data_IF_663246551485
#
_entry.id   IF_663246551485
#
_cell.length_a   1.000
_cell.length_b   1.000
_cell.length_c   1.000
_cell.angle_alpha   90.00
_cell.angle_beta   90.00
_cell.angle_gamma   90.00
#
_symmetry.space_group_name_H-M   'P 1'
#
loop_
_entity.id
_entity.type
_entity.pdbx_description
1 polymer ?
#
# COMPACT_ATOMS: atom_id res chain seq x y z
N UNK A 1 -7.82 6.98 -1.78
CA UNK A 1 -7.89 8.05 -1.83
C UNK A 1 -7.58 9.10 -1.48
N UNK A 2 -7.09 10.58 -2.63
CA UNK A 2 -6.66 11.73 -2.26
C UNK A 2 -7.93 12.20 -2.72
N UNK A 3 -8.36 13.11 -1.44
CA UNK A 3 -9.44 14.48 -1.75
C UNK A 3 -9.01 15.73 -1.77
N UNK A 4 -9.55 16.74 -2.02
CA UNK A 4 -8.98 18.19 -1.37
C UNK A 4 -10.33 18.72 -1.73
N UNK A 5 -10.13 19.83 -1.39
CA UNK A 5 -11.98 20.74 -1.24
C UNK A 5 -11.04 22.05 -2.08
N UNK A 6 -12.01 22.17 -2.93
CA UNK A 6 -11.75 23.53 -4.27
C UNK A 6 -12.81 24.34 -5.06
N UNK A 7 -12.63 25.28 -4.82
CA UNK A 7 -14.10 25.41 -5.99
C UNK A 7 -15.28 25.17 -5.43
N UNK A 8 -15.70 25.60 -3.77
CA UNK A 8 -16.38 24.84 -2.62
C UNK A 8 -17.06 23.37 -2.89
N UNK A 9 -16.47 22.81 -3.49
CA UNK A 9 -16.21 20.95 -4.00
C UNK A 9 -15.26 20.57 -3.28
N UNK A 10 -15.77 19.19 -2.88
CA UNK A 10 -14.35 18.00 -2.55
C UNK A 10 -14.58 17.50 -3.96
N UNK A 11 -13.19 17.25 -4.05
CA UNK A 11 -12.37 16.57 -5.45
C UNK A 11 -11.77 15.86 -5.24
N UNK A 12 -12.15 14.36 -5.58
CA UNK A 12 -10.95 13.34 -5.76
C UNK A 12 -9.83 13.75 -6.97
N UNK A 13 -8.57 13.45 -5.85
CA UNK A 13 -6.88 14.34 -7.03
C UNK A 13 -6.56 13.11 -7.55
N UNK A 14 -6.53 11.62 -7.08
CA UNK A 14 -6.00 10.47 -6.67
C UNK A 14 -6.83 9.19 -6.29
N UNK A 15 -7.43 8.72 -6.70
CA UNK A 15 -7.91 7.23 -6.31
C UNK A 15 -7.09 5.56 -6.90
N UNK A 16 -7.38 4.99 -6.08
CA UNK A 16 -6.65 3.19 -6.41
C UNK A 16 -7.53 2.50 -7.72
N UNK A 17 -7.27 2.15 -8.66
CA UNK A 17 -7.85 1.92 -10.00
C UNK A 17 -8.38 0.05 -9.80
N UNK A 18 -7.79 -0.47 -8.90
CA UNK A 18 -8.13 -1.48 -8.92
C UNK A 18 -8.48 -1.95 -7.05
N UNK A 19 -7.20 -2.18 -6.13
CA UNK A 19 -7.57 -2.59 -5.02
C UNK A 19 -7.20 -1.34 -3.85
N UNK A 20 -8.22 -0.97 -2.39
CA UNK A 20 -7.57 -0.80 -1.62
C UNK A 20 -6.44 -0.94 -1.04
N UNK A 21 -5.73 -0.55 -0.28
CA UNK A 21 -4.34 -0.64 0.20
C UNK A 21 -4.84 -1.34 1.58
N UNK A 22 -5.84 -1.48 2.23
CA UNK A 22 -6.35 -2.52 3.48
C UNK A 22 -6.73 -3.59 2.63
N UNK A 23 -7.08 -3.93 1.73
CA UNK A 23 -7.52 -5.14 0.73
C UNK A 23 -6.68 -5.98 0.60
N UNK A 24 -5.57 -4.75 -0.21
CA UNK A 24 -4.48 -5.77 -0.30
C UNK A 24 -3.46 -6.53 1.22
N UNK A 25 -3.27 -5.52 2.18
CA UNK A 25 -3.17 -6.19 3.16
C UNK A 25 -3.59 -7.67 3.54
N UNK A 26 -4.89 -7.74 3.50
CA UNK A 26 -5.70 -8.57 4.03
C UNK A 26 -5.48 -9.69 3.19
N UNK A 27 -5.29 -9.76 1.98
CA UNK A 27 -5.04 -10.79 1.01
C UNK A 27 -3.40 -11.13 1.24
N UNK A 28 -2.64 -10.27 1.39
CA UNK A 28 -1.18 -10.69 1.97
C UNK A 28 -1.53 -11.82 3.07
N UNK A 29 -1.75 -11.21 4.55
CA UNK A 29 -2.23 -11.59 5.34
C UNK A 29 -2.99 -13.13 5.40
N UNK A 30 -4.10 -13.11 4.57
CA UNK A 30 -4.53 -14.50 4.61
C UNK A 30 -4.10 -15.44 3.49
N UNK A 31 -2.67 -15.20 2.69
CA UNK A 31 -2.29 -16.01 1.58
C UNK A 31 -1.36 -16.38 2.67
N UNK A 32 -0.36 -15.48 3.66
CA UNK A 32 0.60 -16.04 4.41
C UNK A 32 -0.38 -16.73 5.69
N UNK A 33 -1.49 -17.22 5.59
CA UNK A 33 -2.01 -17.63 7.18
C UNK A 33 -1.80 -17.04 8.04
N UNK A 34 -1.69 -15.95 7.90
CA UNK A 34 -1.60 -15.02 9.40
C UNK A 34 -2.44 -14.49 9.97
N UNK A 35 -2.60 -14.55 11.34
CA UNK A 35 -4.03 -14.66 12.53
C UNK A 35 -4.64 -13.33 12.38
N UNK A 36 -6.11 -13.24 12.04
CA UNK A 36 -6.57 -11.88 12.24
C UNK A 36 -6.31 -11.53 13.54
N UNK A 37 -6.52 -11.79 14.81
CA UNK A 37 -6.38 -11.06 16.08
C UNK A 37 -5.25 -10.40 16.17
N UNK A 38 -4.89 -9.62 16.54
CA UNK A 38 -6.21 -8.29 17.28
C UNK A 38 -6.34 -7.19 15.74
N UNK A 39 -5.88 -7.24 14.86
CA UNK A 39 -5.81 -7.12 13.48
C UNK A 39 -4.79 -7.44 12.58
N UNK A 40 -5.47 -7.89 10.88
CA UNK A 40 -4.39 -8.63 10.26
C UNK A 40 -3.63 -7.77 9.72
N UNK A 41 -3.95 -6.40 10.03
CA UNK A 41 -2.81 -5.40 9.67
C UNK A 41 -1.69 -5.32 10.26
N UNK A 42 -2.47 -5.18 11.90
CA UNK A 42 -1.02 -4.75 13.04
C UNK A 42 -0.06 -6.39 12.97
N UNK A 43 -0.71 -7.55 12.36
CA UNK A 43 -0.03 -8.35 12.48
C UNK A 43 0.74 -8.51 11.11
N UNK A 44 0.66 -8.14 10.05
CA UNK A 44 1.66 -7.80 8.62
C UNK A 44 2.48 -6.87 9.11
N UNK A 45 2.43 -6.19 9.93
CA UNK A 45 3.31 -4.68 10.49
C UNK A 45 4.32 -5.04 11.16
N UNK A 46 3.98 -6.10 12.30
CA UNK A 46 4.70 -6.59 13.56
C UNK A 46 5.43 -7.98 12.61
N UNK A 47 5.50 -7.99 11.79
CA UNK A 47 5.98 -8.85 10.46
C UNK A 47 6.85 -8.21 10.00
N UNK A 48 6.97 -7.01 9.24
CA UNK A 48 7.58 -6.24 8.68
C UNK A 48 8.48 -5.79 8.98
N UNK A 49 8.47 -5.56 10.29
CA UNK A 49 9.61 -4.88 11.26
C UNK A 49 10.50 -5.84 11.51
N UNK A 50 10.21 -6.96 11.94
CA UNK A 50 11.61 -8.19 11.30
C UNK A 50 12.22 -8.17 9.44
N UNK A 51 11.41 -8.17 8.72
CA UNK A 51 11.92 -8.01 7.17
C UNK A 51 12.97 -7.12 7.50
N UNK A 52 13.92 -7.49 6.48
CA UNK A 52 15.66 -7.15 5.64
C UNK A 52 15.33 -7.00 4.30
N UNK A 53 15.32 -7.65 3.97
CA UNK A 53 15.24 -7.91 2.53
C UNK A 53 14.02 -7.25 1.86
N UNK A 54 14.37 -6.29 0.84
CA UNK A 54 13.21 -5.53 -0.25
C UNK A 54 13.23 -6.09 -1.44
N UNK A 55 12.56 -7.52 -1.69
CA UNK A 55 12.26 -8.32 -3.30
C UNK A 55 11.20 -7.44 -3.53
N UNK A 56 11.76 -7.20 -4.82
CA UNK A 56 11.56 -6.16 -5.64
C UNK A 56 9.81 -6.75 -6.22
N UNK A 57 8.89 -6.07 -5.11
CA UNK A 57 7.23 -6.49 -5.42
C UNK A 57 6.95 -5.49 -6.87
N UNK A 58 7.00 -5.75 -8.36
CA UNK A 58 7.06 -5.43 -9.47
C UNK A 58 6.16 -4.01 -9.46
N UNK A 59 6.24 -3.21 -9.28
CA UNK A 59 5.48 -1.81 -9.45
C UNK A 59 6.24 -0.78 -10.66
N UNK A 60 4.76 -0.52 -11.71
CA UNK A 60 5.73 0.27 -12.47
C UNK A 60 4.62 1.62 -12.34
N UNK A 61 5.24 2.94 -12.09
CA UNK A 61 5.06 3.76 -11.92
C UNK A 61 5.10 4.34 -13.34
N UNK A 62 3.83 4.72 -14.32
CA UNK A 62 4.01 5.37 -15.44
C UNK A 62 3.15 6.55 -15.11
N UNK A 63 3.65 7.71 -15.56
CA UNK A 63 3.32 9.38 -14.84
C UNK A 63 1.84 9.10 -15.41
N UNK A 64 0.76 9.83 -15.17
CA UNK A 64 -0.17 10.58 -15.29
C UNK A 64 -1.01 10.92 -13.66
N UNK A 65 -1.95 11.31 -13.99
CA UNK A 65 -2.83 12.04 -12.57
C UNK A 65 -3.52 10.82 -12.03
N UNK A 66 -3.92 9.78 -12.71
CA UNK A 66 -4.44 8.84 -12.41
C UNK A 66 -2.89 7.61 -11.65
N UNK A 67 -3.28 7.20 -10.21
CA UNK A 67 -2.83 6.07 -9.59
C UNK A 67 -2.77 4.56 -10.54
N UNK A 68 -1.90 4.65 -11.68
CA UNK A 68 -1.55 2.82 -12.00
C UNK A 68 -1.93 1.95 -10.84
N UNK A 69 -2.36 0.87 -10.94
CA UNK A 69 -2.99 0.29 -9.93
C UNK A 69 -1.47 0.21 -9.10
N UNK A 70 -1.94 0.12 -7.71
CA UNK A 70 -1.43 -0.57 -6.40
C UNK A 70 -1.32 -2.18 -6.63
N UNK A 71 -0.83 -2.53 -7.87
CA UNK A 71 -1.12 -3.45 -8.04
C UNK A 71 0.21 -4.85 -7.49
N UNK A 72 -0.88 -4.07 -6.47
CA UNK A 72 -0.38 -5.55 -5.27
C UNK A 72 -1.23 -7.03 -5.72
N UNK A 73 -0.61 -7.57 -6.19
CA UNK A 73 -1.23 -9.51 -6.84
C UNK A 73 -0.07 -9.80 -6.14
N UNK A 74 -0.54 -9.94 -4.68
CA UNK A 74 0.12 -10.59 -3.99
C UNK A 74 0.17 -12.33 -4.05
N UNK A 75 -1.08 -12.43 -4.53
CA UNK A 75 -1.56 -13.78 -5.19
C UNK A 75 -0.79 -14.39 -6.01
N UNK A 76 -0.24 -13.71 -7.06
CA UNK A 76 0.36 -13.71 -8.42
C UNK A 76 2.05 -14.52 -8.01
N UNK A 77 2.67 -13.07 -7.10
CA UNK A 77 3.89 -13.19 -6.78
C UNK A 77 4.29 -13.99 -5.36
N UNK A 78 3.76 -13.87 -4.15
CA UNK A 78 4.23 -14.08 -3.27
C UNK A 78 4.14 -16.29 -2.96
N UNK A 79 3.12 -16.37 -3.77
CA UNK A 79 3.79 -18.63 -3.50
C UNK A 79 4.75 -18.62 -4.52
N UNK A 80 4.79 -17.86 -5.45
CA UNK A 80 6.44 -18.47 -6.74
C UNK A 80 7.33 -17.80 -5.52
N UNK A 81 7.59 -16.84 -4.78
CA UNK A 81 8.81 -16.20 -3.87
C UNK A 81 8.98 -17.28 -2.61
N UNK A 82 8.16 -17.48 -2.41
CA UNK A 82 7.90 -18.81 -1.14
C UNK A 82 8.35 -20.17 -1.40
N UNK A 83 8.07 -20.71 -3.00
CA UNK A 83 8.16 -21.88 -3.67
C UNK A 83 9.41 -21.94 -3.82
N UNK A 84 10.04 -20.44 -4.11
CA UNK A 84 11.50 -20.42 -4.71
C UNK A 84 12.76 -20.62 -3.40
N UNK A 85 12.21 -20.25 -2.20
CA UNK A 85 12.71 -20.10 -1.32
C UNK A 85 13.46 -18.54 -1.11
N UNK A 86 13.53 -17.45 -2.08
CA UNK A 86 14.02 -16.21 -2.32
C UNK A 86 13.55 -15.44 -1.15
N UNK A 87 12.39 -15.29 -0.57
CA UNK A 87 11.81 -14.52 0.13
C UNK A 87 11.22 -15.02 1.43
N UNK A 88 11.00 -14.51 2.63
CA UNK A 88 10.89 -14.78 3.87
C UNK A 88 8.91 -13.95 3.99
N UNK A 89 8.16 -14.82 4.55
CA UNK A 89 6.97 -14.05 4.94
C UNK A 89 7.42 -12.62 5.73
N UNK A 90 8.18 -12.57 6.27
CA UNK A 90 8.19 -11.34 6.78
C UNK A 90 9.27 -10.11 5.61
N UNK A 91 9.83 -10.44 4.88
CA UNK A 91 10.07 -10.11 3.86
C UNK A 91 9.54 -9.62 2.36
N UNK A 92 8.48 -10.18 2.60
CA UNK A 92 7.51 -9.69 1.67
C UNK A 92 6.52 -9.05 2.17
N UNK A 93 6.34 -8.72 3.48
CA UNK A 93 5.06 -8.13 4.49
C UNK A 93 5.73 -6.64 4.58
N UNK A 94 7.68 -6.19 4.75
CA UNK A 94 8.44 -5.17 4.83
C UNK A 94 7.97 -4.76 2.89
N UNK A 95 8.40 -5.76 2.07
CA UNK A 95 8.34 -4.61 0.82
C UNK A 95 6.84 -4.47 0.30
N UNK A 96 5.64 -4.76 0.78
CA UNK A 96 4.54 -4.55 0.55
C UNK A 96 4.57 -3.24 1.53
N UNK A 97 4.38 -3.06 2.76
CA UNK A 97 4.63 -1.88 3.35
C UNK A 97 5.52 -1.23 2.47
N UNK A 98 6.59 -0.51 2.57
CA UNK A 98 7.50 0.30 2.06
C UNK A 98 6.90 0.55 0.45
N UNK A 99 6.79 -0.23 0.11
CA UNK A 99 6.28 -0.06 -1.69
C UNK A 99 4.64 0.45 -1.39
N UNK A 100 3.93 0.11 -1.06
CA UNK A 100 2.61 0.41 -1.02
C UNK A 100 2.85 2.40 -0.24
N UNK A 101 2.93 2.24 1.23
CA UNK A 101 3.30 3.53 1.60
C UNK A 101 4.25 4.29 1.04
N UNK A 102 4.97 4.07 0.26
CA UNK A 102 6.25 4.76 -0.57
C UNK A 102 5.03 5.59 -1.82
N UNK A 103 4.10 4.92 -2.26
CA UNK A 103 3.16 5.24 -3.49
C UNK A 103 2.00 6.28 -2.98
N UNK A 104 1.64 5.67 -1.64
CA UNK A 104 0.76 6.49 -1.27
C UNK A 104 1.34 8.11 -0.27
N UNK A 105 2.84 8.13 0.13
CA UNK A 105 3.35 9.25 0.12
C UNK A 105 3.65 10.00 -1.24
N UNK A 106 4.25 9.40 -1.98
CA UNK A 106 4.29 10.50 -3.48
C UNK A 106 3.35 11.36 -3.97
N UNK A 107 2.27 9.77 -3.75
CA UNK A 107 1.02 10.82 -4.18
C UNK A 107 0.08 11.59 -3.22
N UNK A 108 0.68 11.61 -2.43
CA UNK A 108 0.16 12.49 -0.75
C UNK A 108 1.08 13.92 -1.13
N UNK A 109 2.14 13.59 -1.57
CA UNK A 109 2.67 14.99 -1.81
C UNK A 109 2.50 15.72 -3.14
N UNK A 110 2.17 15.07 -3.98
CA UNK A 110 1.88 15.59 -5.66
C UNK A 110 0.86 16.30 -5.39
N UNK A 111 -0.15 15.46 -4.66
CA UNK A 111 -1.58 16.64 -4.27
C UNK A 111 -1.63 17.85 -3.70
N UNK A 112 -0.77 17.40 -2.38
CA UNK A 112 -0.53 18.77 -1.44
C UNK A 112 -0.08 19.90 -2.42
N UNK A 113 1.26 19.86 -3.09
CA UNK A 113 1.96 20.94 -3.99
C UNK A 113 0.90 21.39 -5.30
N UNK A 114 0.05 20.29 -5.76
CA UNK A 114 -1.12 21.09 -6.62
C UNK A 114 -2.12 21.80 -6.36
N UNK A 115 -2.38 21.39 -4.55
CA UNK A 115 -3.43 22.02 -3.91
C UNK A 115 -2.96 23.29 -3.28
N UNK A 116 -1.48 23.08 -3.14
CA UNK A 116 -1.25 24.75 -1.79
C UNK A 116 -1.39 24.17 -0.57
N UNK A 117 -1.58 23.70 -0.11
CA UNK A 117 -2.80 22.65 1.21
C UNK A 117 -1.56 22.77 2.09
N UNK A 118 -1.23 23.30 3.26
CA UNK A 118 -0.86 23.03 4.34
C UNK A 118 -0.95 21.92 5.46
N UNK A 119 -2.39 21.30 5.14
CA UNK A 119 -2.55 20.83 6.47
C UNK A 119 -2.75 19.56 5.40
N UNK A 120 -2.60 18.16 6.01
CA UNK A 120 -2.66 16.74 5.52
C UNK A 120 -3.93 16.17 6.44
N UNK A 121 -4.67 15.23 6.50
CA UNK A 121 -5.61 14.69 7.35
C UNK A 121 -5.94 13.38 6.52
N UNK A 122 -5.20 12.21 7.55
CA UNK A 122 -5.30 10.87 7.06
C UNK A 122 -6.69 10.46 7.97
N UNK A 123 -7.29 9.29 6.60
CA UNK A 123 -8.33 9.03 7.70
C UNK A 123 -8.85 7.66 6.55
N UNK A 124 -9.47 6.48 7.96
CA UNK A 124 -9.64 5.42 7.54
C UNK A 124 -8.56 4.21 8.41
N UNK A 125 -9.44 3.08 8.22
CA UNK A 125 -8.83 2.31 9.01
C UNK A 125 -7.58 1.24 9.00
N UNK A 126 -6.72 1.99 7.84
CA UNK A 126 -5.26 1.49 8.04
C UNK A 126 -4.58 3.14 8.16
N UNK A 127 -5.18 4.05 8.92
CA UNK A 127 -4.28 5.08 9.37
C UNK A 127 -4.13 4.62 10.99
N UNK A 128 -4.25 3.66 11.33
CA UNK A 128 -3.88 3.39 12.87
C UNK A 128 -2.56 2.59 13.06
#
# INVERSE_FOLDING_TARGET
QVIAYSRRRYRILGETLDVAVGNCIDRLARLLQIPNAPSPGYNVEQLAKRGSQNPKMGTQNNLGVTLKPIFCAPQAVTPKLLESGEATPEDLCFSLQETAFAMLAEVTERALALTRARHLLLVGGVAC
#
